data_IF_905357054983
#
_entry.id   IF_905357054983
#
_cell.length_a   1.000
_cell.length_b   1.000
_cell.length_c   1.000
_cell.angle_alpha   90.00
_cell.angle_beta   90.00
_cell.angle_gamma   90.00
#
_symmetry.space_group_name_H-M   'P 1'
#
loop_
_entity.id
_entity.type
_entity.pdbx_description
1 polymer ?
#
# COMPACT_ATOMS: atom_id res chain seq x y z
N UNK A 1 -124.44 -33.56 -35.14
CA UNK A 1 -124.89 -35.21 -35.28
C UNK A 1 -123.76 -35.92 -34.61
N UNK A 2 -123.44 -37.02 -34.21
CA UNK A 2 -122.79 -38.37 -33.70
C UNK A 2 -120.60 -37.64 -33.88
N UNK A 3 -120.38 -38.78 -33.73
CA UNK A 3 -120.35 -40.06 -33.01
C UNK A 3 -118.59 -39.73 -32.51
N UNK A 4 -118.51 -40.56 -30.82
CA UNK A 4 -118.28 -41.59 -30.76
C UNK A 4 -116.29 -41.61 -30.52
N UNK A 5 -116.22 -42.12 -29.17
CA UNK A 5 -114.99 -42.95 -28.60
C UNK A 5 -113.87 -43.90 -29.58
N UNK A 6 -112.82 -43.94 -29.45
CA UNK A 6 -112.38 -44.87 -29.07
C UNK A 6 -110.70 -44.69 -29.34
N UNK A 7 -110.19 -44.54 -27.86
CA UNK A 7 -108.63 -45.31 -27.30
C UNK A 7 -107.72 -45.58 -28.29
N UNK A 8 -106.04 -45.25 -27.52
CA UNK A 8 -105.38 -46.26 -27.52
C UNK A 8 -103.84 -45.91 -28.27
N UNK A 9 -102.66 -45.82 -27.62
CA UNK A 9 -101.27 -46.42 -27.93
C UNK A 9 -100.45 -45.16 -27.42
N UNK A 10 -99.74 -45.43 -26.48
CA UNK A 10 -98.33 -45.51 -25.71
C UNK A 10 -97.42 -45.12 -26.87
N UNK A 11 -95.98 -43.62 -26.87
CA UNK A 11 -95.23 -43.25 -26.80
C UNK A 11 -94.93 -42.34 -26.43
N UNK A 12 -94.39 -42.25 -24.88
CA UNK A 12 -93.70 -41.04 -24.48
C UNK A 12 -92.30 -41.02 -24.68
N UNK A 13 -92.33 -39.96 -25.39
CA UNK A 13 -91.40 -39.20 -26.35
C UNK A 13 -90.21 -38.47 -25.13
N UNK A 14 -88.95 -39.48 -24.53
CA UNK A 14 -87.82 -38.90 -23.75
C UNK A 14 -87.43 -38.22 -24.75
N UNK A 15 -87.07 -37.18 -25.10
CA UNK A 15 -85.56 -36.75 -25.29
C UNK A 15 -84.91 -36.26 -24.41
N UNK A 16 -83.99 -37.26 -24.71
CA UNK A 16 -82.71 -36.79 -23.30
C UNK A 16 -82.07 -35.72 -23.82
N UNK A 17 -82.23 -34.39 -24.26
CA UNK A 17 -80.98 -33.66 -24.39
C UNK A 17 -79.95 -33.79 -23.74
N UNK A 18 -79.26 -34.56 -24.34
CA UNK A 18 -77.62 -34.78 -23.69
C UNK A 18 -77.00 -33.51 -23.97
N UNK A 19 -76.85 -32.49 -23.51
CA UNK A 19 -75.72 -31.40 -22.77
C UNK A 19 -74.30 -32.18 -23.25
N UNK A 20 -73.83 -32.86 -24.58
CA UNK A 20 -72.55 -33.37 -24.23
C UNK A 20 -71.87 -31.68 -24.32
N UNK A 21 -71.40 -32.02 -23.30
CA UNK A 21 -70.29 -30.99 -22.73
C UNK A 21 -69.11 -31.71 -23.86
N UNK A 22 -68.11 -30.91 -24.59
CA UNK A 22 -67.20 -31.53 -25.67
C UNK A 22 -66.16 -31.43 -24.34
N UNK A 23 -65.90 -32.91 -23.62
CA UNK A 23 -65.35 -33.38 -22.72
C UNK A 23 -63.76 -33.82 -22.93
N UNK A 24 -63.21 -32.71 -24.02
CA UNK A 24 -62.10 -32.30 -24.27
C UNK A 24 -61.33 -30.96 -24.18
N UNK A 25 -59.82 -31.23 -23.12
CA UNK A 25 -59.58 -29.84 -22.85
C UNK A 25 -59.03 -29.54 -24.60
N UNK A 26 -59.25 -27.88 -24.30
CA UNK A 26 -58.69 -27.04 -25.45
C UNK A 26 -57.22 -27.19 -25.86
N UNK A 27 -57.24 -28.07 -27.11
CA UNK A 27 -55.60 -28.50 -27.70
C UNK A 27 -55.24 -27.14 -28.77
N UNK A 28 -54.22 -26.24 -28.37
CA UNK A 28 -53.53 -25.60 -29.47
C UNK A 28 -53.03 -26.14 -30.37
N UNK A 29 -52.37 -25.36 -31.74
CA UNK A 29 -51.39 -25.64 -32.31
C UNK A 29 -50.35 -24.43 -32.70
N UNK A 30 -50.82 -23.30 -32.45
CA UNK A 30 -49.95 -21.97 -32.64
C UNK A 30 -50.72 -20.85 -31.44
N UNK A 31 -49.72 -19.90 -30.95
CA UNK A 31 -50.12 -19.32 -30.18
C UNK A 31 -51.48 -18.31 -30.52
N UNK A 32 -51.60 -18.37 -31.67
CA UNK A 32 -53.08 -17.61 -32.57
C UNK A 32 -54.22 -17.93 -32.02
N UNK A 33 -54.41 -19.74 -31.72
CA UNK A 33 -55.67 -20.17 -31.53
C UNK A 33 -55.55 -19.91 -29.90
N UNK A 34 -55.00 -19.46 -29.60
CA UNK A 34 -54.94 -18.95 -28.03
C UNK A 34 -55.45 -17.65 -27.90
N UNK A 35 -56.78 -17.29 -27.99
CA UNK A 35 -57.35 -16.14 -27.37
C UNK A 35 -58.65 -16.32 -26.49
N UNK A 36 -58.47 -15.40 -25.41
CA UNK A 36 -59.86 -15.48 -24.93
C UNK A 36 -60.31 -14.50 -24.22
N UNK A 37 -61.33 -14.07 -24.01
CA UNK A 37 -62.57 -12.32 -24.06
C UNK A 37 -61.34 -11.03 -24.72
N UNK A 38 -60.54 -11.58 -25.81
CA UNK A 38 -59.68 -10.51 -26.62
C UNK A 38 -58.06 -10.55 -25.68
N UNK A 39 -57.77 -11.29 -24.87
CA UNK A 39 -56.48 -11.27 -24.30
C UNK A 39 -55.92 -12.28 -25.59
N UNK A 40 -54.50 -12.18 -25.79
CA UNK A 40 -53.99 -13.03 -26.82
C UNK A 40 -52.90 -14.05 -25.68
N UNK A 41 -53.03 -15.24 -25.47
CA UNK A 41 -52.13 -16.14 -24.72
C UNK A 41 -51.04 -16.97 -25.89
N UNK A 42 -50.25 -17.44 -24.84
CA UNK A 42 -49.76 -18.78 -25.71
C UNK A 42 -49.46 -19.92 -25.69
N UNK A 43 -49.54 -20.47 -26.80
CA UNK A 43 -49.82 -22.57 -27.07
C UNK A 43 -48.77 -22.83 -26.21
N UNK A 44 -48.40 -23.48 -25.18
CA UNK A 44 -47.47 -23.80 -24.37
C UNK A 44 -47.76 -25.29 -24.93
N UNK A 45 -46.07 -25.75 -25.36
CA UNK A 45 -45.30 -27.20 -25.66
C UNK A 45 -46.29 -28.13 -24.99
N UNK A 46 -47.25 -28.20 -24.10
CA UNK A 46 -48.19 -29.13 -23.69
C UNK A 46 -49.01 -29.34 -24.37
N UNK A 47 -49.80 -28.40 -25.69
CA UNK A 47 -50.47 -28.20 -26.40
C UNK A 47 -52.03 -27.46 -25.70
N UNK A 48 -51.32 -26.70 -24.55
CA UNK A 48 -52.76 -26.16 -23.98
C UNK A 48 -52.11 -24.70 -23.85
N UNK A 49 -53.39 -23.27 -23.74
CA UNK A 49 -53.06 -22.50 -23.58
C UNK A 49 -52.86 -21.87 -22.49
N UNK A 50 -51.79 -20.94 -22.16
CA UNK A 50 -51.83 -19.86 -20.96
C UNK A 50 -52.05 -18.51 -21.50
N UNK A 51 -52.44 -17.83 -20.48
CA UNK A 51 -52.47 -16.56 -20.29
C UNK A 51 -51.86 -16.00 -19.27
N UNK A 52 -51.49 -14.81 -19.23
CA UNK A 52 -50.85 -13.90 -18.39
C UNK A 52 -51.80 -13.84 -17.17
N UNK A 53 -51.07 -14.30 -15.73
CA UNK A 53 -51.00 -14.13 -14.78
C UNK A 53 -50.44 -14.17 -13.96
N UNK A 54 -50.58 -12.36 -12.76
CA UNK A 54 -49.38 -12.19 -11.80
C UNK A 54 -49.60 -13.07 -10.52
N UNK A 55 -50.51 -14.01 -10.29
CA UNK A 55 -50.75 -14.97 -9.28
C UNK A 55 -50.12 -16.20 -9.53
N UNK A 56 -49.00 -16.17 -10.51
CA UNK A 56 -48.39 -17.17 -11.18
C UNK A 56 -46.73 -16.93 -10.65
N UNK A 57 -45.93 -17.22 -10.34
CA UNK A 57 -44.08 -16.60 -10.41
C UNK A 57 -44.07 -17.06 -11.73
N UNK A 58 -44.44 -17.81 -12.54
CA UNK A 58 -43.61 -17.43 -13.79
C UNK A 58 -44.76 -16.93 -14.70
N UNK A 59 -45.70 -15.81 -14.36
CA UNK A 59 -46.46 -14.94 -14.78
C UNK A 59 -47.60 -15.60 -15.61
N UNK A 60 -47.87 -16.22 -15.70
CA UNK A 60 -48.75 -16.85 -16.59
C UNK A 60 -49.32 -18.25 -15.88
N UNK A 61 -50.66 -19.10 -16.32
CA UNK A 61 -51.05 -19.59 -15.73
C UNK A 61 -52.21 -20.15 -17.17
N UNK A 62 -52.39 -21.77 -17.18
CA UNK A 62 -52.95 -22.51 -18.22
C UNK A 62 -54.63 -22.25 -17.51
N UNK A 63 -55.16 -21.81 -18.95
CA UNK A 63 -56.86 -21.67 -19.25
C UNK A 63 -57.34 -22.88 -18.37
N UNK A 64 -58.90 -22.52 -18.01
CA UNK A 64 -59.80 -23.42 -17.93
C UNK A 64 -60.20 -24.77 -18.53
N UNK A 65 -59.90 -24.34 -20.09
CA UNK A 65 -60.09 -25.27 -20.72
C UNK A 65 -59.05 -25.96 -20.68
N UNK A 66 -57.62 -26.01 -20.20
CA UNK A 66 -56.78 -26.54 -20.36
C UNK A 66 -56.77 -28.62 -19.59
N UNK A 67 -58.06 -28.88 -19.59
CA UNK A 67 -57.99 -29.98 -18.82
C UNK A 67 -57.23 -29.89 -17.76
N UNK A 68 -56.55 -31.22 -17.00
CA UNK A 68 -55.92 -31.28 -16.10
C UNK A 68 -54.88 -30.18 -15.55
N UNK A 69 -54.35 -29.36 -16.35
CA UNK A 69 -53.68 -28.08 -15.69
C UNK A 69 -54.54 -26.99 -16.10
N UNK A 70 -55.74 -27.10 -15.92
CA UNK A 70 -56.63 -25.92 -15.61
C UNK A 70 -56.26 -25.04 -14.28
N UNK A 71 -55.74 -24.05 -14.27
CA UNK A 71 -55.78 -23.32 -13.39
C UNK A 71 -54.25 -23.36 -12.77
N UNK A 72 -53.37 -24.38 -13.50
CA UNK A 72 -51.56 -24.41 -13.03
C UNK A 72 -50.97 -23.58 -13.63
N UNK A 73 -50.04 -23.40 -12.73
CA UNK A 73 -48.64 -22.40 -13.11
C UNK A 73 -48.36 -22.84 -14.87
N UNK A 74 -47.77 -22.21 -15.50
CA UNK A 74 -47.03 -22.44 -16.49
C UNK A 74 -45.40 -22.59 -15.92
N UNK A 75 -44.93 -23.80 -16.10
CA UNK A 75 -43.43 -23.68 -15.75
C UNK A 75 -43.07 -23.83 -17.60
N UNK A 76 -41.68 -23.44 -17.26
CA UNK A 76 -40.72 -23.20 -18.65
C UNK A 76 -39.32 -23.80 -18.73
N UNK A 77 -38.74 -23.33 -19.30
CA UNK A 77 -37.30 -24.13 -19.14
C UNK A 77 -36.23 -22.69 -19.46
N UNK A 78 -37.24 -21.39 -19.15
CA UNK A 78 -36.51 -19.97 -19.67
C UNK A 78 -36.32 -19.73 -17.76
N UNK A 79 -35.38 -18.66 -17.76
CA UNK A 79 -35.33 -18.25 -16.64
C UNK A 79 -36.11 -17.54 -16.17
N UNK A 80 -37.23 -16.68 -16.42
CA UNK A 80 -38.13 -15.93 -16.31
C UNK A 80 -39.43 -16.98 -15.97
N UNK A 81 -39.48 -18.21 -16.38
CA UNK A 81 -40.66 -19.12 -15.69
C UNK A 81 -40.15 -20.33 -15.32
N UNK A 82 -39.14 -20.96 -14.96
CA UNK A 82 -38.88 -21.96 -14.81
C UNK A 82 -39.10 -21.94 -13.01
N UNK A 83 -39.04 -21.36 -12.16
CA UNK A 83 -39.89 -21.45 -10.85
C UNK A 83 -38.21 -21.39 -10.13
N UNK A 84 -37.66 -21.23 -10.64
CA UNK A 84 -35.92 -20.65 -10.00
C UNK A 84 -35.42 -19.17 -9.61
N UNK A 85 -34.56 -18.97 -8.98
CA UNK A 85 -34.15 -17.79 -9.04
C UNK A 85 -32.80 -18.10 -9.54
N UNK A 86 -32.22 -18.07 -10.57
CA UNK A 86 -31.45 -18.01 -11.78
C UNK A 86 -30.60 -17.41 -11.09
N UNK A 87 -30.41 -16.06 -10.94
CA UNK A 87 -29.02 -15.44 -10.84
C UNK A 87 -28.62 -14.73 -9.71
N UNK A 88 -29.84 -15.40 -8.56
CA UNK A 88 -29.48 -15.52 -6.97
C UNK A 88 -29.73 -13.99 -6.29
N UNK A 89 -30.31 -12.87 -6.71
CA UNK A 89 -31.19 -11.66 -6.25
C UNK A 89 -32.28 -11.87 -5.14
N UNK A 90 -32.62 -13.64 -5.31
CA UNK A 90 -33.99 -13.57 -4.27
C UNK A 90 -35.17 -13.21 -5.13
N UNK A 91 -35.11 -12.75 -6.09
CA UNK A 91 -36.72 -12.56 -7.15
C UNK A 91 -36.48 -13.67 -8.01
N UNK A 92 -37.49 -14.60 -8.50
CA UNK A 92 -37.65 -15.44 -9.56
C UNK A 92 -39.07 -15.22 -10.19
N UNK A 93 -38.61 -15.36 -11.17
CA UNK A 93 -39.51 -15.51 -12.76
C UNK A 93 -39.94 -13.98 -13.03
N UNK A 94 -41.18 -14.20 -13.43
CA UNK A 94 -41.86 -12.46 -14.05
C UNK A 94 -41.44 -11.46 -12.56
N UNK A 95 -41.58 -12.07 -11.61
CA UNK A 95 -41.93 -11.19 -10.37
C UNK A 95 -40.10 -10.36 -10.13
N UNK A 96 -39.22 -11.29 -10.77
CA UNK A 96 -37.94 -10.78 -11.47
C UNK A 96 -37.70 -8.89 -12.00
N UNK A 97 -37.29 -7.88 -11.54
CA UNK A 97 -37.03 -7.22 -12.27
C UNK A 97 -36.10 -6.64 -13.56
N UNK A 98 -34.96 -8.33 -13.58
CA UNK A 98 -35.22 -7.94 -14.91
C UNK A 98 -35.83 -9.10 -16.56
N UNK A 99 -36.47 -9.54 -15.81
CA UNK A 99 -37.62 -10.28 -16.71
C UNK A 99 -38.66 -9.33 -17.45
N UNK A 100 -38.37 -8.77 -18.62
CA UNK A 100 -39.08 -7.69 -19.59
C UNK A 100 -40.15 -9.00 -19.92
N UNK A 101 -39.96 -10.09 -19.75
CA UNK A 101 -41.04 -11.05 -20.12
C UNK A 101 -40.74 -12.56 -19.87
N UNK A 102 -41.94 -13.26 -19.29
CA UNK A 102 -41.92 -15.37 -19.15
C UNK A 102 -40.83 -15.92 -20.23
N UNK A 103 -40.85 -15.60 -21.56
CA UNK A 103 -39.89 -16.18 -22.52
C UNK A 103 -38.60 -15.74 -22.86
N UNK A 104 -38.05 -14.55 -21.77
CA UNK A 104 -36.28 -14.33 -21.56
C UNK A 104 -35.69 -15.23 -21.01
N UNK A 105 -34.28 -14.82 -21.51
CA UNK A 105 -33.53 -15.94 -21.20
C UNK A 105 -32.32 -16.25 -20.01
N UNK A 106 -32.94 -14.80 -19.69
CA UNK A 106 -31.91 -14.31 -18.05
C UNK A 106 -33.12 -13.60 -17.11
N UNK A 107 -32.84 -13.57 -15.95
CA UNK A 107 -33.43 -12.96 -15.01
C UNK A 107 -32.57 -11.49 -15.02
N UNK A 108 -31.06 -11.36 -14.89
CA UNK A 108 -30.49 -10.15 -15.13
C UNK A 108 -31.36 -9.38 -15.93
N UNK A 109 -31.26 -8.05 -14.95
CA UNK A 109 -31.75 -6.46 -15.71
C UNK A 109 -30.56 -5.33 -16.89
N UNK A 110 -30.60 -4.37 -15.83
CA UNK A 110 -29.57 -3.55 -16.60
C UNK A 110 -29.95 -2.32 -15.62
N UNK A 111 -29.88 -2.19 -14.80
CA UNK A 111 -28.97 -1.49 -14.02
C UNK A 111 -27.94 -1.88 -13.19
N UNK A 112 -26.87 -1.29 -12.99
CA UNK A 112 -25.16 -1.78 -12.28
C UNK A 112 -25.24 -3.43 -11.51
N UNK A 113 -26.45 -2.98 -10.33
CA UNK A 113 -26.38 -4.38 -9.57
C UNK A 113 -27.32 -5.46 -9.81
N UNK A 114 -27.63 -5.30 -11.62
CA UNK A 114 -28.42 -6.76 -11.84
C UNK A 114 -28.19 -7.07 -13.20
N UNK A 115 -27.53 -6.28 -14.30
CA UNK A 115 -26.87 -6.11 -15.90
C UNK A 115 -26.11 -7.38 -16.27
N UNK A 116 -25.66 -8.26 -15.03
CA UNK A 116 -24.06 -9.18 -15.01
C UNK A 116 -23.27 -8.84 -15.63
N UNK A 117 -22.81 -7.51 -15.24
CA UNK A 117 -21.32 -6.85 -15.77
C UNK A 117 -20.73 -6.79 -14.27
N UNK A 118 -19.71 -6.51 -14.72
CA UNK A 118 -18.40 -6.17 -13.16
C UNK A 118 -18.47 -4.57 -13.92
N UNK A 119 -19.09 -3.43 -13.58
CA UNK A 119 -19.04 -1.94 -13.46
C UNK A 119 -18.16 -1.45 -13.06
N UNK A 120 -17.66 -1.86 -12.12
CA UNK A 120 -16.43 -0.65 -11.19
C UNK A 120 -15.11 -1.11 -10.70
N UNK A 121 -15.22 -3.18 -11.69
CA UNK A 121 -13.78 -3.62 -11.56
C UNK A 121 -13.32 -4.18 -10.45
N UNK A 122 -13.97 -4.17 -9.64
CA UNK A 122 -13.57 -4.87 -8.47
C UNK A 122 -13.64 -6.37 -8.46
N UNK A 123 -14.39 -7.34 -9.78
CA UNK A 123 -14.25 -8.55 -9.85
C UNK A 123 -15.35 -9.05 -8.99
N UNK A 124 -16.60 -8.27 -8.46
CA UNK A 124 -17.52 -9.29 -7.93
C UNK A 124 -18.81 -8.34 -9.08
N UNK A 125 -19.54 -8.96 -8.99
CA UNK A 125 -20.94 -8.97 -10.04
C UNK A 125 -22.14 -8.95 -9.46
N UNK A 126 -23.16 -7.32 -9.42
CA UNK A 126 -24.45 -7.52 -9.35
C UNK A 126 -24.75 -8.14 -7.56
N UNK A 127 -25.97 -7.28 -7.40
CA UNK A 127 -26.77 -7.69 -5.95
C UNK A 127 -27.26 -9.48 -6.11
N UNK A 128 -26.71 -9.89 -4.74
CA UNK A 128 -27.21 -11.32 -4.68
C UNK A 128 -27.04 -11.53 -2.82
N UNK A 129 -28.63 -12.31 -2.84
CA UNK A 129 -28.96 -12.36 -1.46
C UNK A 129 -28.21 -13.45 -0.67
N UNK A 130 -27.36 -14.46 -1.55
CA UNK A 130 -26.40 -15.27 -0.35
C UNK A 130 -25.09 -14.71 -0.12
N UNK A 131 -24.79 -13.33 -0.14
CA UNK A 131 -23.84 -12.71 0.21
C UNK A 131 -22.70 -13.09 -0.62
N UNK A 132 -22.57 -13.03 -2.12
CA UNK A 132 -21.78 -13.61 -2.80
C UNK A 132 -21.93 -12.87 -4.14
N UNK A 133 -22.31 -11.85 -3.82
CA UNK A 133 -22.68 -10.72 -4.75
C UNK A 133 -22.01 -9.58 -4.38
N UNK A 134 -22.02 -8.43 -5.33
CA UNK A 134 -21.01 -7.41 -5.87
C UNK A 134 -21.37 -6.53 -3.49
N UNK A 135 -20.38 -6.31 -3.21
CA UNK A 135 -20.44 -5.31 -1.66
C UNK A 135 -20.84 -3.97 -2.25
N UNK A 136 -20.64 -3.60 -3.02
CA UNK A 136 -21.29 -2.09 -2.86
C UNK A 136 -23.09 -2.17 -3.91
N UNK A 137 -23.51 -3.30 -4.19
CA UNK A 137 -24.77 -3.25 -4.05
C UNK A 137 -25.88 -3.28 -3.15
N UNK A 138 -26.50 -2.71 -2.82
CA UNK A 138 -27.90 -2.88 -1.43
C UNK A 138 -28.50 -3.64 -1.65
N UNK A 139 -29.25 -3.32 -3.14
CA UNK A 139 -30.29 -4.08 -3.72
C UNK A 139 -29.98 -3.50 -5.57
N UNK A 140 -31.29 -4.65 -6.23
CA UNK A 140 -31.09 -5.05 -7.59
C UNK A 140 -31.26 -3.37 -8.40
N UNK A 141 -31.77 -2.78 -7.80
CA UNK A 141 -32.18 -1.29 -8.20
C UNK A 141 -30.94 -0.28 -7.81
N UNK A 142 -29.78 -0.51 -7.57
CA UNK A 142 -28.62 0.35 -6.92
C UNK A 142 -28.52 0.79 -8.20
N UNK A 143 -27.88 2.24 -8.59
CA UNK A 143 -27.52 2.40 -9.52
C UNK A 143 -26.05 2.70 -9.76
N UNK A 144 -24.93 1.68 -9.23
CA UNK A 144 -23.67 1.56 -9.57
C UNK A 144 -23.11 0.60 -7.95
N UNK A 145 -22.45 -0.12 -8.55
CA UNK A 145 -21.55 -1.32 -8.00
C UNK A 145 -20.42 -0.12 -6.33
N UNK A 146 -20.64 0.29 -6.35
CA UNK A 146 -19.63 1.28 -5.35
C UNK A 146 -20.24 1.39 -3.77
N UNK A 147 -19.84 0.77 -3.11
CA UNK A 147 -20.16 0.85 -1.60
C UNK A 147 -19.83 2.25 -0.83
N UNK A 148 -18.78 1.85 0.31
CA UNK A 148 -18.83 2.91 1.50
C UNK A 148 -17.40 2.08 2.42
N UNK A 149 -16.97 1.16 2.13
CA UNK A 149 -15.99 0.86 2.53
C UNK A 149 -14.70 1.80 1.20
N UNK A 150 -13.51 1.86 2.60
CA UNK A 150 -12.21 2.66 2.02
C UNK A 150 -11.97 2.21 0.51
N UNK A 151 -12.30 0.90 0.18
CA UNK A 151 -11.67 0.15 -0.79
C UNK A 151 -12.40 -0.24 -1.84
N UNK A 152 -14.07 0.81 -1.59
CA UNK A 152 -14.85 0.63 -2.72
C UNK A 152 -15.80 2.10 -2.64
N UNK A 153 -15.50 3.28 -2.23
CA UNK A 153 -16.23 4.53 -2.01
C UNK A 153 -15.57 5.53 -3.29
N UNK A 154 -14.48 5.89 -4.05
CA UNK A 154 -13.85 6.38 -5.09
C UNK A 154 -13.33 7.28 -4.43
N UNK A 155 -12.29 7.29 -3.39
CA UNK A 155 -11.91 7.82 -2.36
C UNK A 155 -10.39 7.51 -1.66
N UNK A 156 -9.19 8.25 -2.55
CA UNK A 156 -7.92 7.97 -1.86
C UNK A 156 -7.99 8.53 -0.17
N UNK A 157 -8.51 7.50 0.82
CA UNK A 157 -8.39 7.64 1.73
C UNK A 157 -7.28 7.45 2.97
N UNK A 158 -6.41 7.28 2.09
CA UNK A 158 -4.99 6.99 3.17
C UNK A 158 -3.57 8.21 2.32
N UNK A 159 -3.83 8.49 1.08
CA UNK A 159 -3.52 9.66 0.49
C UNK A 159 -2.16 9.38 -0.38
N UNK A 160 -1.69 8.21 -0.23
CA UNK A 160 -1.00 7.25 -1.67
C UNK A 160 -0.92 7.73 -3.29
N UNK A 161 -2.27 7.98 -3.63
CA UNK A 161 -2.62 8.52 -4.98
C UNK A 161 -3.31 7.21 -5.75
N UNK A 162 -3.10 6.49 -5.11
CA UNK A 162 -4.14 4.97 -4.96
C UNK A 162 -5.87 5.24 -4.65
N UNK A 163 -6.54 4.31 -5.25
CA UNK A 163 -7.70 4.71 -4.57
C UNK A 163 -8.63 3.22 -4.78
N UNK A 164 -9.24 2.39 -4.29
CA UNK A 164 -10.13 1.46 -4.07
C UNK A 164 -9.77 0.52 -4.89
N UNK A 165 -10.17 -0.96 -4.35
CA UNK A 165 -9.75 -1.94 -4.51
C UNK A 165 -10.11 -2.36 -6.58
N UNK A 166 -9.24 -2.58 -7.06
CA UNK A 166 -9.56 -3.48 -8.25
C UNK A 166 -9.15 -4.93 -8.63
N UNK A 167 -9.51 -6.17 -9.15
CA UNK A 167 -9.40 -7.46 -9.45
C UNK A 167 -8.49 -7.22 -10.83
N UNK A 168 -8.08 -6.09 -11.39
CA UNK A 168 -7.11 -6.00 -12.11
C UNK A 168 -5.63 -5.87 -11.82
N UNK A 169 -5.67 -5.04 -10.24
CA UNK A 169 -4.14 -5.14 -9.84
C UNK A 169 -3.97 -3.88 -9.93
N UNK A 170 -4.65 -2.83 -10.50
CA UNK A 170 -4.42 -1.26 -10.80
C UNK A 170 -4.79 -0.69 -10.05
N UNK A 171 -5.85 -0.80 -9.24
CA UNK A 171 -6.40 -0.47 -7.77
C UNK A 171 -5.57 -0.11 -6.70
N UNK A 172 -5.67 0.38 -5.00
CA UNK A 172 -5.36 0.47 -4.02
C UNK A 172 -4.15 -1.12 -3.51
N UNK A 173 -2.84 -0.94 -3.67
CA UNK A 173 -2.17 -1.48 -3.49
C UNK A 173 -2.50 -2.20 -1.78
N UNK A 174 -3.10 -1.30 -0.95
CA UNK A 174 -3.05 -1.88 0.59
C UNK A 174 -4.78 -2.48 0.66
N UNK A 175 -5.75 -1.96 -0.15
CA UNK A 175 -6.76 -2.94 -0.40
C UNK A 175 -6.40 -4.41 -0.47
N UNK A 176 -7.46 -5.33 0.82
CA UNK A 176 -7.37 -6.65 0.39
C UNK A 176 -8.25 -7.23 -0.71
N UNK A 177 -9.86 -6.19 -0.44
CA UNK A 177 -10.58 -6.92 -1.53
C UNK A 177 -11.39 -5.47 -1.24
N UNK A 178 -12.95 -5.17 -2.07
CA UNK A 178 -13.48 -4.14 -2.08
C UNK A 178 -14.37 -4.26 -0.73
N UNK A 179 -14.21 -5.07 0.02
CA UNK A 179 -15.46 -5.15 1.81
C UNK A 179 -14.08 -4.23 2.54
N UNK A 180 -12.63 -4.42 2.33
CA UNK A 180 -11.82 -3.57 3.35
C UNK A 180 -12.45 -2.36 3.63
N UNK A 181 -11.73 -2.06 5.06
CA UNK A 181 -12.13 -0.68 5.49
C UNK A 181 -11.02 0.32 5.76
N UNK A 182 -9.80 -0.43 5.35
CA UNK A 182 -8.71 0.62 5.00
C UNK A 182 -8.14 0.32 3.83
N UNK A 183 -7.24 1.28 3.51
CA UNK A 183 -6.79 1.32 2.47
C UNK A 183 -5.10 1.17 2.57
N UNK A 184 -4.87 1.09 3.85
CA UNK A 184 -4.13 0.75 4.41
C UNK A 184 -3.61 -1.13 4.61
N UNK A 185 -2.68 -1.12 3.77
CA UNK A 185 -1.72 -2.76 3.71
C UNK A 185 -0.76 -3.08 4.35
N UNK A 186 0.10 -4.10 3.86
CA UNK A 186 1.02 -4.96 4.87
C UNK A 186 2.31 -4.32 3.99
N UNK A 187 2.48 -3.65 2.84
CA UNK A 187 3.83 -3.28 2.46
C UNK A 187 4.21 -2.26 3.63
N UNK A 188 5.38 -1.90 3.93
CA UNK A 188 5.96 -0.51 4.54
C UNK A 188 6.23 0.84 4.29
N UNK A 189 5.74 0.76 3.14
CA UNK A 189 5.38 2.18 2.71
C UNK A 189 3.77 2.51 2.47
N UNK A 190 3.32 1.67 3.49
CA UNK A 190 1.39 1.48 3.46
C UNK A 190 0.82 0.81 4.04
N UNK A 191 1.06 0.59 5.37
CA UNK A 191 0.87 -0.14 6.33
C UNK A 191 0.15 0.37 7.53
N UNK A 192 0.45 1.89 7.53
CA UNK A 192 0.23 2.82 8.62
C UNK A 192 1.42 2.66 9.74
N UNK A 193 2.60 2.36 9.46
CA UNK A 193 3.90 2.42 10.89
C UNK A 193 4.75 2.68 10.44
N UNK A 194 5.66 3.69 11.51
CA UNK A 194 7.26 3.86 11.26
C UNK A 194 7.78 2.42 11.31
N UNK A 195 8.20 1.82 10.06
CA UNK A 195 8.82 0.67 10.19
C UNK A 195 10.56 0.74 10.66
N UNK A 196 11.02 1.59 9.93
CA UNK A 196 12.39 2.11 10.46
C UNK A 196 12.81 2.87 11.25
N UNK A 197 11.82 3.58 12.34
CA UNK A 197 11.62 4.38 13.07
C UNK A 197 12.59 6.14 13.19
N UNK A 198 11.85 6.65 11.91
CA UNK A 198 12.72 7.96 11.66
C UNK A 198 11.68 8.72 12.10
N UNK A 199 10.71 8.40 12.20
CA UNK A 199 8.95 9.14 12.41
C UNK A 199 8.27 9.68 11.36
N UNK A 200 9.04 9.39 10.08
CA UNK A 200 7.95 9.55 9.02
C UNK A 200 7.42 8.28 8.90
N UNK A 201 6.06 7.56 8.23
CA UNK A 201 5.48 6.94 8.05
C UNK A 201 4.81 6.92 6.66
N UNK A 202 5.03 5.76 5.87
CA UNK A 202 4.00 5.40 4.41
C UNK A 202 4.38 6.48 3.44
N UNK A 203 4.24 6.19 2.32
CA UNK A 203 4.04 6.51 0.89
C UNK A 203 2.68 7.88 1.31
N UNK A 204 3.08 8.95 0.92
CA UNK A 204 2.09 10.42 0.58
C UNK A 204 2.52 11.39 -0.49
N UNK A 205 1.50 11.22 -1.55
CA UNK A 205 1.46 12.32 -2.82
C UNK A 205 1.28 13.85 -2.77
N UNK A 206 0.49 14.33 -1.25
CA UNK A 206 0.95 15.54 -0.67
C UNK A 206 1.96 15.91 -0.22
N UNK A 207 2.64 15.10 0.04
CA UNK A 207 3.97 15.54 0.71
C UNK A 207 3.79 15.10 2.31
N UNK A 208 5.14 14.77 3.35
CA UNK A 208 4.73 14.80 4.61
C UNK A 208 4.76 13.08 4.97
N UNK A 209 4.90 12.32 3.73
CA UNK A 209 5.32 10.76 4.41
C UNK A 209 6.27 10.38 4.02
N UNK A 210 6.85 9.60 4.29
CA UNK A 210 8.25 8.71 4.25
C UNK A 210 9.32 8.73 3.00
N UNK A 211 10.42 9.96 3.36
CA UNK A 211 11.16 10.02 2.62
C UNK A 211 11.96 9.24 1.86
N UNK A 212 12.09 7.71 2.47
CA UNK A 212 12.60 6.25 2.11
C UNK A 212 11.65 5.95 0.64
N UNK A 213 10.30 6.08 1.27
CA UNK A 213 9.04 5.49 0.16
C UNK A 213 9.32 5.75 -1.11
N UNK A 214 9.75 4.90 -2.27
CA UNK A 214 9.50 5.39 -3.20
C UNK A 214 8.00 5.36 -4.10
N UNK A 215 7.05 4.86 -3.52
CA UNK A 215 5.67 4.55 -3.84
C UNK A 215 5.06 3.25 -2.87
N UNK A 216 3.91 3.43 -2.40
CA UNK A 216 2.96 2.83 -1.99
C UNK A 216 3.25 1.22 -2.08
N UNK A 217 3.78 0.68 -3.35
CA UNK A 217 4.16 -0.61 -3.21
C UNK A 217 5.78 -1.22 -2.89
N UNK A 218 6.76 0.06 -2.08
CA UNK A 218 7.98 -0.18 -1.97
C UNK A 218 7.61 -0.95 -0.54
N UNK A 219 8.91 -2.02 -0.50
CA UNK A 219 8.79 -2.79 0.60
C UNK A 219 9.57 -2.52 1.77
N UNK A 220 9.82 -0.57 1.72
CA UNK A 220 10.93 -0.14 2.68
C UNK A 220 10.77 1.14 2.59
N UNK A 221 10.50 1.98 3.99
CA UNK A 221 11.00 2.71 4.22
C UNK A 221 12.36 3.19 4.72
N UNK A 222 12.85 2.85 3.34
CA UNK A 222 14.43 3.26 3.43
C UNK A 222 15.14 3.80 2.27
N UNK A 223 15.80 4.84 1.64
CA UNK A 223 15.62 5.38 0.65
C UNK A 223 16.97 5.50 0.30
N UNK A 224 17.83 6.98 -0.31
CA UNK A 224 18.89 6.55 -0.73
C UNK A 224 20.08 8.27 -0.26
N UNK A 225 19.11 8.47 0.67
CA UNK A 225 19.94 9.79 1.53
C UNK A 225 20.87 9.12 2.41
N UNK A 226 21.94 9.66 2.33
CA UNK A 226 23.04 9.05 3.39
C UNK A 226 22.18 8.08 4.72
N UNK A 227 21.12 9.91 5.60
CA UNK A 227 20.59 9.65 6.69
C UNK A 227 19.70 8.35 6.90
N UNK A 228 19.27 7.70 5.91
CA UNK A 228 18.41 6.87 5.54
C UNK A 228 18.16 5.57 4.73
N UNK A 229 19.68 5.21 3.69
CA UNK A 229 20.20 4.62 3.50
C UNK A 229 20.38 2.88 3.81
N UNK A 230 20.35 2.72 5.08
CA UNK A 230 21.45 2.01 6.15
C UNK A 230 22.37 1.94 5.97
N UNK A 231 23.64 2.44 5.66
CA UNK A 231 24.78 2.16 5.35
C UNK A 231 25.20 3.68 6.02
N UNK A 232 25.99 2.92 6.96
CA UNK A 232 27.31 3.95 8.10
C UNK A 232 28.12 4.53 6.80
N UNK A 233 28.19 5.96 6.08
CA UNK A 233 28.27 6.47 5.18
C UNK A 233 29.70 7.06 5.41
N UNK A 234 29.84 7.70 6.97
CA UNK A 234 30.98 8.55 7.48
C UNK A 234 31.87 7.66 8.40
N UNK A 235 31.81 6.62 8.64
CA UNK A 235 32.16 5.77 9.64
C UNK A 235 32.07 5.33 11.04
N UNK A 236 31.28 6.17 11.21
CA UNK A 236 31.84 6.56 13.07
C UNK A 236 30.68 5.61 13.68
N UNK A 237 30.23 4.63 13.35
CA UNK A 237 29.51 3.50 13.60
C UNK A 237 28.22 3.89 14.16
N UNK A 238 27.61 5.24 13.73
CA UNK A 238 26.31 5.18 13.65
C UNK A 238 25.65 5.09 11.95
N UNK A 239 24.45 5.00 11.68
CA UNK A 239 24.04 4.82 10.47
C UNK A 239 22.98 5.74 9.36
N UNK A 240 22.07 6.15 10.50
CA UNK A 240 20.57 7.20 10.09
C UNK A 240 20.48 7.71 10.83
N UNK A 241 19.30 8.34 9.83
CA UNK A 241 18.34 9.15 11.10
C UNK A 241 17.63 8.24 12.11
N UNK A 242 17.28 8.56 13.32
CA UNK A 242 16.34 7.77 14.11
C UNK A 242 15.80 8.86 15.18
N UNK A 243 14.57 8.54 15.67
CA UNK A 243 13.70 9.29 16.90
C UNK A 243 14.21 8.75 17.90
N UNK A 244 14.90 7.89 18.28
CA UNK A 244 15.95 7.47 19.60
C UNK A 244 16.95 7.81 19.32
N UNK A 245 17.49 9.19 20.11
CA UNK A 245 18.68 9.87 19.77
C UNK A 245 20.09 9.10 20.54
N UNK A 246 20.13 8.11 20.65
CA UNK A 246 20.95 6.93 21.17
C UNK A 246 21.32 6.10 19.76
N UNK A 247 20.11 5.93 18.80
CA UNK A 247 20.67 5.28 17.69
C UNK A 247 20.58 6.09 16.68
N UNK A 248 20.20 7.01 16.76
CA UNK A 248 20.36 8.29 15.73
C UNK A 248 21.57 8.71 15.63
N UNK A 249 22.13 8.27 14.09
CA UNK A 249 23.52 8.99 13.30
C UNK A 249 23.99 10.63 14.21
N UNK A 250 25.08 10.86 14.30
CA UNK A 250 24.96 12.53 15.11
C UNK A 250 25.23 13.47 13.94
N UNK A 251 25.55 13.15 12.80
CA UNK A 251 25.30 14.02 11.75
C UNK A 251 23.93 14.01 11.07
N UNK A 252 22.96 13.29 11.02
CA UNK A 252 22.01 13.62 10.66
C UNK A 252 20.93 13.85 11.44
N UNK A 253 20.47 15.22 10.72
CA UNK A 253 19.35 16.20 11.38
C UNK A 253 18.03 15.97 10.73
N UNK A 254 17.85 15.01 10.06
CA UNK A 254 16.47 14.54 9.39
C UNK A 254 17.08 13.43 8.43
N UNK A 255 15.79 12.39 8.40
CA UNK A 255 15.68 11.40 6.80
C UNK A 255 16.67 11.82 5.82
N UNK A 256 15.93 13.08 5.35
CA UNK A 256 16.17 13.36 3.66
C UNK A 256 17.40 13.98 3.91
N UNK A 257 18.86 13.63 5.14
CA UNK A 257 19.85 14.60 5.12
C UNK A 257 20.32 13.93 4.36
N UNK A 258 21.46 14.30 3.05
CA UNK A 258 22.34 13.83 2.14
C UNK A 258 23.71 13.38 2.49
N UNK A 259 23.91 13.51 4.06
CA UNK A 259 25.09 13.35 4.69
C UNK A 259 25.17 13.07 5.46
N UNK A 260 25.77 11.98 6.66
CA UNK A 260 25.97 11.94 8.16
C UNK A 260 26.97 12.56 8.45
N UNK A 261 27.62 13.83 8.57
CA UNK A 261 28.75 14.88 9.02
C UNK A 261 27.76 15.76 9.27
N UNK A 262 28.40 15.99 10.97
CA UNK A 262 27.26 17.24 11.28
C UNK A 262 27.88 18.62 11.40
N UNK A 263 28.32 19.25 12.60
CA UNK A 263 29.01 20.42 12.83
C UNK A 263 29.78 20.42 13.85
N UNK A 264 30.11 19.30 14.48
CA UNK A 264 30.82 19.34 15.71
C UNK A 264 32.29 18.59 15.18
N UNK A 265 33.40 18.94 15.14
CA UNK A 265 34.35 18.87 14.67
C UNK A 265 34.88 17.74 14.51
N UNK A 266 34.64 16.53 15.41
CA UNK A 266 34.87 15.32 15.11
C UNK A 266 33.94 14.62 13.96
N UNK A 267 33.18 15.35 13.64
CA UNK A 267 32.22 14.66 12.96
C UNK A 267 31.71 15.37 11.59
N UNK A 268 33.09 16.93 11.35
CA UNK A 268 31.97 17.95 10.23
C UNK A 268 32.63 17.54 8.46
N UNK A 269 33.40 16.33 8.75
CA UNK A 269 34.19 16.13 7.38
C UNK A 269 35.61 16.71 7.44
N UNK A 270 35.86 17.53 8.49
CA UNK A 270 36.91 18.42 8.24
C UNK A 270 37.67 18.47 9.17
N UNK A 271 39.25 18.36 8.67
CA UNK A 271 40.53 18.08 9.55
C UNK A 271 40.82 19.73 10.00
N UNK A 272 40.33 19.60 10.76
CA UNK A 272 40.16 21.12 11.87
C UNK A 272 41.69 21.53 12.93
N UNK A 273 42.11 20.39 13.39
CA UNK A 273 43.33 21.04 13.85
C UNK A 273 44.55 20.63 12.72
N UNK A 274 44.51 19.95 11.74
CA UNK A 274 45.07 20.09 10.22
C UNK A 274 46.53 19.16 10.63
N UNK A 275 46.25 17.86 11.48
CA UNK A 275 47.10 16.76 11.31
C UNK A 275 47.04 15.44 10.27
N UNK A 276 46.16 16.18 9.67
CA UNK A 276 45.88 15.04 8.39
C UNK A 276 44.91 13.90 8.46
N UNK A 277 44.60 13.49 9.57
CA UNK A 277 43.24 12.99 10.01
C UNK A 277 41.97 13.61 10.46
N UNK A 278 41.08 13.59 9.86
CA UNK A 278 39.61 14.23 10.46
C UNK A 278 38.67 12.71 10.99
N UNK A 279 38.11 13.62 11.78
CA UNK A 279 37.08 13.32 11.98
C UNK A 279 36.80 11.91 13.18
N UNK A 280 35.78 11.70 14.33
CA UNK A 280 35.82 9.90 14.65
C UNK A 280 35.39 9.11 13.66
N UNK A 281 35.76 7.83 13.82
CA UNK A 281 35.86 6.75 12.95
C UNK A 281 35.80 5.81 13.97
N UNK A 282 34.67 4.92 14.12
CA UNK A 282 35.07 3.32 14.52
C UNK A 282 35.28 2.48 14.01
N UNK A 283 36.00 1.97 12.45
CA UNK A 283 36.56 1.57 11.87
C UNK A 283 37.07 2.73 11.02
N UNK A 284 38.53 1.95 11.01
CA UNK A 284 40.03 2.93 10.07
C UNK A 284 40.75 3.87 10.62
N UNK A 285 41.39 4.71 10.36
CA UNK A 285 42.58 5.98 11.18
C UNK A 285 41.24 6.80 11.62
N UNK A 286 41.19 6.21 12.98
CA UNK A 286 40.62 7.47 13.73
C UNK A 286 41.42 8.63 14.10
N UNK A 287 40.70 9.64 14.17
CA UNK A 287 41.56 10.82 14.60
C UNK A 287 41.57 10.67 16.10
N UNK A 288 42.98 11.14 16.16
CA UNK A 288 43.32 10.75 17.86
C UNK A 288 42.71 11.31 18.88
N UNK A 289 42.34 12.99 18.43
CA UNK A 289 41.72 13.89 19.52
C UNK A 289 40.31 13.50 19.98
N UNK A 290 39.55 13.26 18.54
CA UNK A 290 38.31 12.75 18.22
C UNK A 290 37.66 11.75 19.66
N UNK A 291 37.35 11.78 20.83
CA UNK A 291 36.54 10.92 21.83
C UNK A 291 35.44 10.21 21.32
N UNK A 292 34.88 10.77 20.64
CA UNK A 292 33.73 10.20 20.18
C UNK A 292 32.89 11.59 18.62
N UNK A 293 31.60 11.31 18.08
CA UNK A 293 31.81 11.97 17.01
C UNK A 293 31.03 13.56 17.65
N UNK A 294 30.31 13.79 18.61
CA UNK A 294 30.09 14.15 19.21
C UNK A 294 31.38 15.52 20.32
N UNK A 295 32.42 15.08 19.98
CA UNK A 295 33.78 15.71 20.50
C UNK A 295 33.45 17.50 19.90
N UNK A 296 34.27 18.10 20.26
CA UNK A 296 33.59 19.74 19.63
C UNK A 296 35.52 19.85 19.21
N UNK A 297 36.13 19.23 19.45
CA UNK A 297 37.85 18.99 19.05
C UNK A 297 38.66 18.08 18.75
N UNK A 298 39.45 18.75 17.69
CA UNK A 298 40.28 17.48 17.56
C UNK A 298 41.47 17.14 17.64
N UNK A 299 41.83 17.91 18.84
CA UNK A 299 42.63 18.33 19.44
C UNK A 299 42.99 16.89 20.77
N UNK A 300 43.82 16.08 21.00
CA UNK A 300 43.89 15.29 21.92
C UNK A 300 44.62 15.34 22.68
N UNK A 301 44.85 14.27 23.58
CA UNK A 301 45.63 14.68 24.75
C UNK A 301 47.14 14.00 25.08
N UNK A 302 47.89 13.86 23.83
CA UNK A 302 48.98 13.64 23.55
C UNK A 302 49.83 14.56 23.08
N UNK A 303 51.18 14.78 23.64
CA UNK A 303 51.65 16.08 23.12
C UNK A 303 52.19 16.40 21.84
N UNK A 304 51.57 15.80 20.85
CA UNK A 304 52.06 15.96 19.18
C UNK A 304 50.51 16.43 18.58
N UNK A 305 49.52 16.53 19.52
CA UNK A 305 47.85 16.49 19.01
C UNK A 305 47.19 17.45 19.96
N UNK A 306 47.63 18.22 21.37
CA UNK A 306 46.94 18.71 22.14
C UNK A 306 46.72 20.29 21.81
N UNK A 307 47.25 21.06 21.21
CA UNK A 307 47.04 22.39 21.15
C UNK A 307 48.27 23.21 21.41
N UNK A 308 49.00 22.74 22.45
CA UNK A 308 50.02 23.54 23.20
C UNK A 308 51.48 22.93 23.02
N UNK A 309 52.14 24.21 22.85
CA UNK A 309 54.04 24.11 22.60
C UNK A 309 54.60 23.25 24.09
N UNK A 310 54.14 21.86 24.11
CA UNK A 310 54.47 21.56 25.46
C UNK A 310 56.45 21.67 25.58
N UNK A 311 57.03 21.38 24.34
CA UNK A 311 58.73 21.71 24.77
C UNK A 311 59.08 22.75 24.34
N UNK A 312 58.20 24.22 24.19
CA UNK A 312 58.42 25.39 24.37
C UNK A 312 59.38 25.95 23.20
N UNK A 313 59.29 25.35 21.97
CA UNK A 313 60.44 25.73 21.01
C UNK A 313 59.29 27.03 19.89
N UNK A 314 58.17 27.31 19.87
CA UNK A 314 57.15 27.81 19.07
C UNK A 314 56.47 27.57 18.48
N UNK A 315 56.56 26.12 17.76
CA UNK A 315 56.22 25.21 17.53
C UNK A 315 54.85 24.54 18.17
N UNK A 316 53.98 23.80 17.48
CA UNK A 316 52.95 23.05 17.97
C UNK A 316 52.02 22.22 17.43
N UNK A 317 52.58 20.86 18.00
CA UNK A 317 51.62 19.93 17.23
C UNK A 317 52.56 18.94 15.97
N UNK A 318 51.33 19.26 14.62
CA UNK A 318 51.77 18.41 13.61
C UNK A 318 52.35 19.55 13.03
N UNK A 319 52.64 21.04 12.74
CA UNK A 319 53.60 22.09 12.90
C UNK A 319 54.54 21.60 13.42
N UNK A 320 54.96 20.81 14.47
CA UNK A 320 56.28 20.63 14.60
C UNK A 320 56.78 19.94 14.32
N UNK A 321 58.24 20.06 14.11
CA UNK A 321 59.37 19.19 13.87
C UNK A 321 59.65 17.65 14.74
N UNK A 322 59.77 18.07 15.37
CA UNK A 322 59.94 16.52 16.85
C UNK A 322 58.54 16.20 16.91
N UNK A 323 57.25 16.39 16.24
CA UNK A 323 56.56 15.34 15.78
C UNK A 323 56.04 14.81 14.94
N UNK A 324 56.16 13.39 14.25
CA UNK A 324 56.42 12.30 13.65
C UNK A 324 54.99 12.16 13.56
N UNK A 325 54.06 12.61 14.24
CA UNK A 325 52.67 12.69 13.88
C UNK A 325 51.93 12.62 14.98
N UNK A 326 50.51 12.69 14.86
CA UNK A 326 49.86 13.30 16.39
C UNK A 326 49.64 12.16 17.38
N UNK A 327 49.83 11.26 16.78
CA UNK A 327 50.45 9.72 18.38
C UNK A 327 51.91 9.90 18.78
N UNK A 328 52.80 10.84 18.58
CA UNK A 328 54.26 10.74 18.62
C UNK A 328 53.94 11.51 20.41
N UNK A 329 54.22 10.43 20.80
CA UNK A 329 54.39 10.35 22.41
C UNK A 329 55.68 12.14 23.02
N UNK A 330 56.24 12.65 21.87
CA UNK A 330 57.28 13.59 22.55
C UNK A 330 57.36 14.74 21.28
N UNK A 331 57.31 15.70 21.78
CA UNK A 331 57.54 16.79 20.56
C UNK A 331 58.91 17.04 20.46
N UNK A 332 59.98 16.88 20.75
CA UNK A 332 61.28 16.66 20.35
C UNK A 332 61.74 15.38 19.78
N UNK A 333 62.31 16.36 18.56
CA UNK A 333 62.86 15.55 17.49
C UNK A 333 63.87 13.95 18.17
N UNK A 334 63.81 13.02 17.67
CA UNK A 334 64.54 11.86 18.01
C UNK A 334 66.34 12.03 17.36
N UNK A 335 66.79 11.62 18.92
CA UNK A 335 68.60 11.45 18.12
C UNK A 335 68.99 10.47 17.46
N UNK A 336 69.42 11.38 16.34
CA UNK A 336 70.17 10.42 15.47
C UNK A 336 69.67 10.44 13.94
N UNK A 337 68.45 11.09 13.73
CA UNK A 337 68.28 10.94 12.50
C UNK A 337 67.73 12.58 11.97
N UNK A 338 68.70 13.41 11.54
CA UNK A 338 68.48 14.73 10.50
C UNK A 338 67.64 15.77 11.59
N UNK A 339 68.03 15.34 12.83
CA UNK A 339 67.53 16.34 14.36
C UNK A 339 68.20 17.56 14.37
N UNK A 340 68.00 18.64 13.99
CA UNK A 340 69.13 19.54 14.52
C UNK A 340 69.51 19.60 15.47
N UNK A 341 71.03 20.00 16.08
CA UNK A 341 71.31 20.62 17.20
C UNK A 341 70.51 21.12 18.46
N UNK A 342 69.67 21.81 17.63
CA UNK A 342 68.66 22.88 18.67
C UNK A 342 67.39 22.54 18.48
N UNK A 343 67.14 20.91 18.70
CA UNK A 343 65.79 20.03 19.01
C UNK A 343 66.40 18.75 19.05
N UNK A 344 67.76 18.41 19.92
CA UNK A 344 68.02 16.69 19.60
C UNK A 344 67.96 16.40 20.97
N UNK A 345 67.99 17.64 21.90
CA UNK A 345 67.38 17.07 23.64
C UNK A 345 69.26 16.72 24.06
N UNK A 346 70.03 17.09 23.02
CA UNK A 346 71.27 17.01 23.63
C UNK A 346 72.16 18.77 23.68
N UNK A 347 73.08 18.91 24.48
CA UNK A 347 74.11 20.04 24.62
C UNK A 347 75.11 19.55 23.73
N UNK A 348 75.34 19.82 22.52
CA UNK A 348 76.29 19.65 21.43
C UNK A 348 77.07 20.56 21.42
N UNK A 349 77.55 21.87 22.42
CA UNK A 349 78.55 22.09 22.50
C UNK A 349 78.88 22.48 23.53
N UNK A 350 78.52 22.26 24.33
CA UNK A 350 79.12 21.70 25.89
C UNK A 350 79.08 23.18 26.91
N UNK A 351 78.05 24.27 26.54
CA UNK A 351 78.12 25.08 27.39
C UNK A 351 77.42 25.13 28.73
N UNK A 352 76.18 24.17 28.49
CA UNK A 352 75.31 23.97 29.84
C UNK A 352 73.99 24.48 29.46
N UNK A 353 73.37 24.88 28.42
CA UNK A 353 72.36 25.22 27.63
C UNK A 353 72.05 23.66 26.52
N UNK A 354 70.93 23.64 26.41
CA UNK A 354 70.65 21.79 25.55
C UNK A 354 70.00 22.22 24.07
N UNK A 355 69.25 23.13 23.99
CA UNK A 355 68.25 23.08 22.93
C UNK A 355 67.25 24.29 22.68
N UNK A 356 67.01 24.96 21.49
CA UNK A 356 66.21 25.93 21.53
C UNK A 356 64.88 26.27 22.08
N UNK A 357 65.15 27.56 23.36
CA UNK A 357 63.35 27.37 23.73
C UNK A 357 63.20 28.79 24.00
N UNK A 358 61.82 29.24 23.84
CA UNK A 358 61.08 30.62 23.52
C UNK A 358 61.37 31.01 25.21
N UNK A 359 62.42 32.05 25.76
CA UNK A 359 62.53 32.34 26.65
C UNK A 359 63.66 32.09 27.81
N UNK A 360 64.28 30.75 27.31
CA UNK A 360 65.16 30.19 28.30
C UNK A 360 65.90 29.60 27.72
N UNK A 361 66.24 29.19 26.24
CA UNK A 361 66.59 28.29 25.62
C UNK A 361 68.68 28.46 25.04
N UNK A 362 69.23 27.70 24.30
CA UNK A 362 70.68 27.64 24.43
C UNK A 362 70.73 29.00 23.23
N UNK A 363 71.73 29.92 23.92
CA UNK A 363 71.91 31.10 22.77
C UNK A 363 73.12 30.58 21.69
N UNK A 364 73.24 29.53 20.92
CA UNK A 364 74.13 29.64 19.97
C UNK A 364 72.84 29.10 19.02
N UNK A 365 71.28 28.44 19.18
CA UNK A 365 70.26 28.40 18.86
C UNK A 365 69.47 29.46 18.15
N UNK A 366 69.78 29.75 17.26
CA UNK A 366 68.29 30.69 16.39
C UNK A 366 67.08 30.76 16.40
N UNK A 367 66.64 28.93 16.33
CA UNK A 367 65.63 28.30 16.10
C UNK A 367 65.60 26.91 16.18
N UNK A 368 64.39 26.34 16.55
CA UNK A 368 64.68 24.68 16.48
C UNK A 368 65.00 23.85 15.46
N UNK A 369 64.79 24.59 14.33
CA UNK A 369 65.58 23.74 12.66
C UNK A 369 66.78 24.41 12.28
N UNK A 370 67.76 24.72 13.42
CA UNK A 370 69.01 25.40 13.52
C UNK A 370 69.68 23.87 13.53
N UNK A 371 70.83 23.54 12.62
CA UNK A 371 71.48 22.64 12.40
C UNK A 371 72.51 22.45 13.61
N UNK A 372 72.77 23.75 14.15
CA UNK A 372 74.42 24.17 14.70
C UNK A 372 74.02 25.13 15.96
N UNK A 373 73.71 23.94 17.12
CA UNK A 373 74.49 24.58 18.34
C UNK A 373 75.44 25.16 18.48
N UNK A 374 75.88 26.16 17.94
CA UNK A 374 77.18 26.95 17.78
C UNK A 374 77.18 28.48 17.67
N UNK A 375 76.95 29.07 19.71
CA UNK A 375 77.43 30.29 19.82
C UNK A 375 78.58 31.16 20.23
N UNK A 376 79.32 31.10 19.61
CA UNK A 376 80.59 32.38 19.95
C UNK A 376 81.35 32.41 20.98
#
# INVERSE_FOLDING_TARGET
MRALMLLVGLASLILVTACASPSGAFECTSSNDCVNAGERGTCESSGFCSFSDTGCPSGRRYAAESGDLSGVCVISTRACANGEDDDGDGLVDYADPGCGNPDDGTEQGGEPCDNGLDDDGDGLVDYRIDGLGDPGCIDVHDNGERGTSACDNETDDDGDGRTDYLADGTGDPGCADAADNSENGAGACDNGTDDDNDGAVDFLVAGGGDPGCAGPDDDSERGTSACDDGIDNDDDGFTDFNLTASLSDPGCTDPSDVSEHGTVACDDGVDNDNDGIADFKSVGPRDPGCDSPLDADEHGTLICDNGIDDDNDGTVDSADRGCSGPTDPNERCAPGGSCPDCDNGIDDDGDGFIDFQLGGGDPGCSGPTDNKEQGG
#
